data_IF_879703953256
#
_entry.id   IF_879703953256
#
_cell.length_a   1.000
_cell.length_b   1.000
_cell.length_c   1.000
_cell.angle_alpha   90.00
_cell.angle_beta   90.00
_cell.angle_gamma   90.00
#
_symmetry.space_group_name_H-M   'P 1'
#
loop_
_entity.id
_entity.type
_entity.pdbx_description
1 polymer ?
#
# COMPACT_ATOMS: atom_id res chain seq x y z
N UNK A 1 0.24 14.90 21.44
CA UNK A 1 -1.30 14.35 21.45
C UNK A 1 -1.93 14.51 19.89
N UNK A 2 -3.33 14.02 19.67
CA UNK A 2 -4.50 14.12 19.01
C UNK A 2 -4.51 15.46 18.19
N UNK A 3 -4.25 16.18 17.10
CA UNK A 3 -4.14 17.36 16.36
C UNK A 3 -5.78 17.53 16.32
N UNK A 4 -6.73 17.10 16.30
CA UNK A 4 -7.38 16.96 15.88
C UNK A 4 -8.77 15.45 16.31
N UNK A 5 -9.52 15.62 16.92
CA UNK A 5 -10.42 14.56 17.48
C UNK A 5 -12.11 15.46 16.61
N UNK A 6 -12.58 14.50 15.71
CA UNK A 6 -14.06 15.09 15.35
C UNK A 6 -15.09 13.68 15.08
N UNK A 7 -16.10 13.66 15.78
CA UNK A 7 -17.08 13.07 15.05
C UNK A 7 -17.73 13.16 13.75
N UNK A 8 -17.41 12.12 13.37
CA UNK A 8 -18.33 12.27 12.13
C UNK A 8 -19.59 11.97 11.61
N UNK A 9 -20.94 12.28 11.07
CA UNK A 9 -21.91 11.50 10.91
C UNK A 9 -21.78 10.99 9.39
N UNK A 10 -20.86 10.87 8.60
CA UNK A 10 -20.50 10.49 7.38
C UNK A 10 -21.91 11.25 6.49
N UNK A 11 -21.71 12.17 6.56
CA UNK A 11 -22.81 12.93 5.64
C UNK A 11 -21.63 13.95 4.93
N UNK A 12 -20.45 14.57 5.47
CA UNK A 12 -19.72 15.31 4.94
C UNK A 12 -19.49 14.85 3.72
N UNK A 13 -18.69 15.85 2.72
CA UNK A 13 -18.58 15.64 1.48
C UNK A 13 -16.54 15.83 1.56
N UNK A 14 -16.45 15.10 0.08
CA UNK A 14 -14.82 15.72 -0.23
C UNK A 14 -14.43 17.51 0.33
N UNK A 15 -14.98 18.50 -0.02
CA UNK A 15 -14.90 19.85 -0.12
C UNK A 15 -15.12 19.97 1.35
N UNK A 16 -15.78 19.43 2.46
CA UNK A 16 -15.67 19.62 3.90
C UNK A 16 -14.59 19.26 4.46
N UNK A 17 -14.46 17.82 4.29
CA UNK A 17 -12.95 16.83 4.73
C UNK A 17 -11.72 17.88 4.00
N UNK A 18 -11.57 18.29 2.77
CA UNK A 18 -10.07 18.94 2.60
C UNK A 18 -10.55 20.56 3.44
N UNK A 19 -11.49 20.78 4.24
CA UNK A 19 -11.34 22.08 4.71
C UNK A 19 -10.79 22.18 5.61
N UNK A 20 -11.64 20.61 6.35
CA UNK A 20 -10.91 20.04 7.96
C UNK A 20 -9.56 19.98 8.15
N UNK A 21 -9.00 18.99 6.89
CA UNK A 21 -7.66 18.70 6.66
C UNK A 21 -6.75 20.38 6.58
N UNK A 22 -6.99 21.47 5.48
CA UNK A 22 -6.16 22.18 6.03
C UNK A 22 -6.16 23.22 6.66
N UNK A 23 -7.29 22.99 7.68
CA UNK A 23 -7.23 23.79 8.63
C UNK A 23 -6.25 23.41 9.78
N UNK A 24 -6.83 21.53 9.85
CA UNK A 24 -5.44 21.12 10.67
C UNK A 24 -3.90 21.43 10.37
N UNK A 25 -3.73 21.65 9.11
CA UNK A 25 -2.24 21.55 8.75
C UNK A 25 -2.37 23.43 9.00
N UNK A 26 -3.12 23.92 8.72
CA UNK A 26 -3.33 25.43 9.35
C UNK A 26 -2.77 25.55 11.19
N UNK A 27 -3.43 24.71 11.90
CA UNK A 27 -2.79 24.82 13.12
C UNK A 27 -1.80 24.27 13.09
N UNK A 28 -1.19 23.17 12.80
CA UNK A 28 -0.09 22.53 12.90
C UNK A 28 0.98 23.80 12.65
N UNK A 29 0.73 25.11 11.45
CA UNK A 29 2.08 25.79 11.32
C UNK A 29 2.03 26.95 12.17
N UNK A 30 0.55 27.24 12.92
CA UNK A 30 0.75 28.54 13.43
C UNK A 30 0.63 28.16 15.01
N UNK A 31 0.96 27.06 14.70
CA UNK A 31 0.79 26.73 16.76
C UNK A 31 2.42 26.84 16.86
N UNK A 32 3.38 26.68 16.22
CA UNK A 32 5.01 26.38 16.22
C UNK A 32 4.94 25.18 16.38
N UNK A 33 4.39 24.16 16.08
CA UNK A 33 4.79 22.79 16.12
C UNK A 33 5.53 22.35 14.77
N UNK A 34 5.44 23.01 13.72
CA UNK A 34 6.35 23.25 12.52
C UNK A 34 7.87 23.42 12.78
N UNK A 35 8.64 24.20 13.71
CA UNK A 35 9.49 24.46 14.30
C UNK A 35 9.65 23.51 15.68
N UNK A 36 9.29 23.13 16.33
CA UNK A 36 9.59 22.38 17.90
C UNK A 36 9.35 20.94 17.48
N UNK A 37 8.89 20.38 16.22
CA UNK A 37 8.34 19.43 16.14
C UNK A 37 8.98 19.04 14.54
N UNK A 38 8.79 19.68 14.10
CA UNK A 38 9.26 19.17 12.30
C UNK A 38 8.11 19.86 11.59
N UNK A 39 8.27 19.99 10.00
CA UNK A 39 7.30 20.10 8.83
C UNK A 39 6.50 18.83 8.61
N UNK A 40 4.89 18.76 8.42
CA UNK A 40 4.27 17.64 7.92
C UNK A 40 5.19 17.16 6.43
N UNK A 41 5.41 15.76 6.31
CA UNK A 41 6.30 15.33 5.18
C UNK A 41 4.60 14.59 4.56
N UNK A 42 3.75 14.23 4.92
CA UNK A 42 2.82 13.53 4.57
C UNK A 42 1.73 13.01 5.39
N UNK A 43 0.67 13.11 4.77
CA UNK A 43 -0.90 12.63 4.88
C UNK A 43 -1.35 11.17 4.94
N UNK A 44 -1.77 10.45 5.88
CA UNK A 44 -1.88 8.82 5.20
C UNK A 44 -3.33 9.26 5.70
N UNK A 45 -4.07 7.76 4.96
CA UNK A 45 -5.49 7.72 4.81
C UNK A 45 -5.76 6.44 4.93
N UNK A 46 -6.95 6.05 5.28
CA UNK A 46 -7.68 4.62 4.83
C UNK A 46 -8.60 4.29 3.80
N UNK A 47 -8.20 5.06 2.73
CA UNK A 47 -9.04 5.03 1.42
C UNK A 47 -9.99 5.23 1.78
N UNK A 48 -10.62 5.47 2.60
CA UNK A 48 -12.09 6.08 2.19
C UNK A 48 -12.45 7.21 1.05
N UNK A 49 -13.37 7.16 0.13
CA UNK A 49 -13.89 7.73 -1.19
C UNK A 49 -13.52 9.31 -0.44
N UNK A 50 -13.99 9.70 -0.24
CA UNK A 50 -14.50 11.21 1.00
C UNK A 50 -12.60 11.90 0.90
N UNK A 51 -12.27 10.89 1.67
CA UNK A 51 -11.11 11.37 2.24
C UNK A 51 -9.90 11.34 1.06
N UNK A 52 -9.86 10.50 0.00
CA UNK A 52 -8.85 10.34 -1.06
C UNK A 52 -9.18 11.40 -1.94
N UNK A 53 -10.40 12.11 -2.22
CA UNK A 53 -10.75 12.88 -3.52
C UNK A 53 -10.17 14.13 -2.25
N UNK A 54 -10.43 14.70 -1.12
CA UNK A 54 -9.75 15.67 -0.56
C UNK A 54 -8.21 15.16 -0.12
N UNK A 55 -8.02 14.30 -0.24
CA UNK A 55 -6.50 14.49 0.30
C UNK A 55 -5.73 14.34 -1.41
N UNK A 56 -6.48 13.74 -2.47
CA UNK A 56 -5.66 14.63 -4.01
C UNK A 56 -5.78 16.06 -3.94
N UNK A 57 -6.48 17.32 -3.66
CA UNK A 57 -6.91 18.22 -3.84
C UNK A 57 -6.00 19.12 -3.33
N UNK A 58 -5.79 18.64 -1.93
CA UNK A 58 -4.79 19.21 -1.22
C UNK A 58 -2.94 18.58 -1.36
N UNK A 59 -2.65 17.80 -2.10
CA UNK A 59 -1.72 16.80 -2.30
C UNK A 59 -0.75 16.97 -3.23
N UNK A 60 -1.44 17.10 -4.15
CA UNK A 60 -1.04 17.09 -5.67
C UNK A 60 -1.93 18.25 -6.68
N UNK A 61 -1.52 19.37 -6.27
CA UNK A 61 -1.32 20.84 -6.45
C UNK A 61 -0.68 21.17 -7.94
N UNK A 62 0.41 20.90 -7.21
CA UNK A 62 1.68 21.75 -7.79
C UNK A 62 2.42 20.85 -8.10
N UNK A 63 3.43 20.91 -9.13
CA UNK A 63 4.66 20.28 -9.60
C UNK A 63 5.77 20.53 -8.19
N UNK A 64 6.54 19.53 -8.43
CA UNK A 64 7.86 20.01 -7.82
C UNK A 64 8.55 21.04 -8.57
N UNK A 65 9.15 22.18 -7.67
CA UNK A 65 10.25 23.28 -7.44
C UNK A 65 11.43 22.76 -8.05
N UNK A 66 11.79 23.41 -9.48
CA UNK A 66 13.56 23.14 -9.40
C UNK A 66 14.19 23.31 -7.80
N UNK A 67 13.66 24.31 -7.64
CA UNK A 67 14.60 24.82 -6.40
C UNK A 67 14.65 23.86 -4.93
N UNK A 68 13.78 22.66 -5.51
CA UNK A 68 13.66 21.79 -4.06
C UNK A 68 14.82 21.18 -3.90
N UNK A 69 15.63 21.11 -2.54
CA UNK A 69 16.64 19.85 -2.57
C UNK A 69 15.77 19.03 -2.77
N UNK A 70 14.94 18.12 -3.02
CA UNK A 70 14.37 17.18 -3.44
C UNK A 70 14.43 16.99 -5.40
N UNK A 71 14.54 18.17 -5.53
CA UNK A 71 14.04 18.23 -7.27
C UNK A 71 15.16 16.84 -8.00
N UNK A 72 16.69 17.00 -8.07
CA UNK A 72 17.66 16.84 -8.14
C UNK A 72 17.16 14.99 -8.47
N UNK A 73 17.03 14.67 -7.19
CA UNK A 73 16.94 13.26 -6.84
C UNK A 73 15.69 12.53 -7.50
N UNK A 74 14.25 13.34 -7.59
CA UNK A 74 13.26 12.63 -8.04
C UNK A 74 12.83 12.81 -9.25
N UNK A 75 13.41 13.69 -9.96
CA UNK A 75 13.47 13.98 -11.66
C UNK A 75 14.09 12.78 -12.25
N UNK A 76 14.81 12.46 -11.76
CA UNK A 76 15.55 10.97 -12.51
C UNK A 76 14.62 9.99 -12.40
N UNK A 77 13.46 10.14 -11.92
CA UNK A 77 12.34 9.13 -11.54
C UNK A 77 11.69 8.62 -12.66
N UNK A 78 11.93 8.33 -13.80
CA UNK A 78 10.91 8.14 -15.25
C UNK A 78 9.82 7.51 -14.71
N UNK A 79 8.49 8.26 -15.32
CA UNK A 79 7.39 8.13 -14.39
C UNK A 79 7.03 8.21 -13.58
N UNK A 80 7.57 8.49 -12.53
CA UNK A 80 7.10 9.40 -11.20
C UNK A 80 6.66 10.74 -10.96
N UNK A 81 4.79 10.09 -10.82
CA UNK A 81 4.42 11.63 -10.87
C UNK A 81 4.96 12.50 -9.50
N UNK A 82 5.06 14.03 -10.31
CA UNK A 82 6.43 15.05 -9.41
C UNK A 82 5.21 15.73 -8.69
N UNK A 83 3.78 15.58 -8.67
CA UNK A 83 2.97 16.98 -7.93
C UNK A 83 2.78 16.83 -6.21
N UNK A 84 2.94 17.84 -5.90
CA UNK A 84 3.01 17.74 -4.58
C UNK A 84 1.78 18.75 -3.65
N UNK A 85 1.19 19.10 -2.33
CA UNK A 85 0.92 19.87 -2.00
C UNK A 85 1.50 21.05 -1.46
N UNK A 86 0.78 22.24 -0.79
CA UNK A 86 2.10 22.97 -0.02
C UNK A 86 2.93 22.43 0.87
N UNK A 87 4.16 23.02 0.56
CA UNK A 87 5.09 22.74 1.61
C UNK A 87 5.99 21.22 1.02
N UNK A 88 5.52 21.02 -0.29
CA UNK A 88 5.74 19.68 -0.54
C UNK A 88 5.01 18.34 0.32
N UNK A 89 4.20 18.20 0.81
CA UNK A 89 3.33 17.68 1.25
C UNK A 89 2.69 16.19 0.00
N UNK A 90 3.05 15.60 0.69
CA UNK A 90 2.56 14.15 -0.12
C UNK A 90 0.79 13.51 0.71
N UNK A 91 0.28 12.49 -0.29
CA UNK A 91 -0.34 11.64 0.09
C UNK A 91 -0.41 9.91 0.25
N UNK A 92 -0.46 9.88 1.29
CA UNK A 92 -0.18 8.22 1.42
C UNK A 92 -1.62 7.08 2.26
N UNK A 93 -1.45 6.14 1.84
CA UNK A 93 -2.74 5.31 2.27
C UNK A 93 -1.89 4.17 2.76
N UNK A 94 -2.57 4.29 4.12
CA UNK A 94 -2.07 2.46 4.94
C UNK A 94 -2.54 1.56 4.20
N UNK A 95 -0.77 1.25 4.27
CA UNK A 95 -0.34 -0.59 3.70
C UNK A 95 -1.52 -1.65 3.94
N UNK A 96 -1.42 -2.07 4.95
CA UNK A 96 -2.82 -2.70 5.83
C UNK A 96 -4.19 -2.80 4.73
N UNK A 97 -4.68 -1.44 4.83
CA UNK A 97 -6.05 -0.88 3.84
C UNK A 97 -5.75 -1.45 2.77
N UNK A 98 -4.71 -1.36 2.21
CA UNK A 98 -4.43 -1.72 0.63
C UNK A 98 -4.14 -3.35 0.39
N UNK A 99 -3.82 -3.92 1.36
CA UNK A 99 -4.16 -5.37 1.47
C UNK A 99 -5.35 -5.93 2.03
N UNK A 100 -5.57 -5.06 3.12
CA UNK A 100 -6.90 -5.90 3.67
C UNK A 100 -8.20 -6.12 2.52
N UNK A 101 -9.03 -7.33 3.00
CA UNK A 101 -10.38 -7.39 2.19
C UNK A 101 -11.16 -6.40 2.98
N UNK A 102 -12.17 -5.70 2.25
CA UNK A 102 -13.00 -4.69 2.99
C UNK A 102 -14.50 -5.96 2.43
N UNK A 103 -15.60 -6.23 3.04
CA UNK A 103 -16.66 -7.37 3.12
C UNK A 103 -17.56 -6.78 1.82
N UNK A 104 -17.69 -7.54 0.50
CA UNK A 104 -18.63 -7.25 0.23
C UNK A 104 -20.02 -8.70 0.52
N UNK A 105 -20.51 -7.48 1.60
CA UNK A 105 -22.23 -8.17 2.05
C UNK A 105 -23.03 -6.71 2.02
N UNK A 106 -23.56 -6.03 0.82
CA UNK A 106 -25.13 -5.56 0.98
C UNK A 106 -25.66 -6.11 -0.39
N UNK A 107 -26.48 -7.30 -0.15
CA UNK A 107 -27.37 -7.65 -0.85
C UNK A 107 -28.57 -7.07 -1.81
N UNK A 108 -28.90 -5.49 -0.73
CA UNK A 108 -29.72 -4.45 -1.83
C UNK A 108 -29.22 -3.12 -1.95
N UNK A 109 -29.80 -2.36 -2.77
CA UNK A 109 -30.06 -1.05 -2.92
C UNK A 109 -27.94 -0.53 -3.47
N UNK A 110 -27.86 -0.98 -4.46
CA UNK A 110 -27.26 0.51 -5.13
C UNK A 110 -26.69 1.83 -4.43
N UNK A 111 -25.22 1.53 -3.94
CA UNK A 111 -24.75 2.63 -3.32
C UNK A 111 -23.45 1.89 -2.36
N UNK A 112 -22.65 1.09 -2.99
CA UNK A 112 -22.31 0.72 -1.76
C UNK A 112 -19.98 1.16 -2.60
N UNK A 113 -19.84 2.39 -2.16
CA UNK A 113 -18.96 3.00 -2.90
C UNK A 113 -17.56 2.57 -0.85
N UNK A 114 -17.28 1.82 -1.05
CA UNK A 114 -16.32 1.03 -0.14
C UNK A 114 -14.84 1.19 -0.91
N UNK A 115 -13.79 0.91 -0.71
CA UNK A 115 -12.34 0.77 -0.87
C UNK A 115 -12.09 -0.69 -0.81
N UNK A 116 -11.50 -1.22 -1.75
CA UNK A 116 -11.24 -2.64 -1.47
C UNK A 116 -9.84 -3.14 -2.21
N UNK A 117 -8.98 -3.82 -0.95
CA UNK A 117 -7.63 -3.92 -1.50
C UNK A 117 -7.50 -4.95 -2.66
N UNK A 118 -5.93 -5.17 -2.43
CA UNK A 118 -6.10 -6.78 -3.14
C UNK A 118 -6.54 -7.73 -3.08
N UNK A 119 -6.11 -8.18 -1.53
CA UNK A 119 -7.30 -9.42 -1.19
C UNK A 119 -8.70 -9.72 -1.62
N UNK A 120 -9.64 -8.36 -1.49
CA UNK A 120 -11.11 -8.45 -2.34
C UNK A 120 -10.65 -9.05 -3.70
N UNK A 121 -10.06 -8.16 -4.45
CA UNK A 121 -9.98 -8.72 -5.89
C UNK A 121 -9.67 -9.94 -6.31
N UNK A 122 -8.73 -10.31 -5.73
CA UNK A 122 -8.00 -11.70 -5.68
C UNK A 122 -9.40 -12.68 -5.16
N UNK A 123 -10.07 -12.74 -4.19
CA UNK A 123 -11.22 -13.84 -3.75
C UNK A 123 -12.70 -13.34 -4.32
N UNK A 124 -12.43 -12.07 -5.13
CA UNK A 124 -13.75 -11.94 -5.72
C UNK A 124 -14.03 -13.07 -6.94
N UNK A 125 -14.88 -12.83 -7.55
CA UNK A 125 -15.65 -13.95 -8.75
C UNK A 125 -15.46 -13.28 -9.92
N UNK A 126 -15.15 -11.58 -9.96
CA UNK A 126 -14.50 -10.78 -10.97
C UNK A 126 -13.12 -11.37 -11.51
N UNK A 127 -12.31 -11.47 -10.10
CA UNK A 127 -10.98 -11.72 -10.40
C UNK A 127 -10.55 -10.59 -10.50
N UNK A 128 -8.85 -10.83 -11.01
CA UNK A 128 -7.66 -9.80 -12.11
C UNK A 128 -7.35 -10.60 -12.94
N UNK A 129 -7.68 -9.43 -14.15
CA UNK A 129 -6.75 -9.65 -15.32
C UNK A 129 -5.69 -9.42 -15.29
N UNK A 130 -4.30 -10.54 -16.04
CA UNK A 130 -3.14 -10.37 -16.20
C UNK A 130 -3.19 -10.79 -17.81
N UNK A 131 -2.13 -12.10 -17.63
CA UNK A 131 -1.87 -12.57 -19.27
C UNK A 131 -2.44 -12.56 -20.12
N UNK A 132 -2.49 -11.85 -21.34
CA UNK A 132 -3.34 -11.88 -22.56
C UNK A 132 -5.02 -12.03 -21.66
N UNK A 133 -5.35 -11.20 -21.02
CA UNK A 133 -6.69 -11.39 -20.56
C UNK A 133 -7.11 -12.38 -19.62
N UNK A 134 -5.72 -13.47 -19.33
CA UNK A 134 -6.76 -14.68 -18.15
C UNK A 134 -7.21 -14.12 -16.58
N UNK A 135 -8.11 -14.61 -16.09
CA UNK A 135 -9.12 -14.32 -14.98
C UNK A 135 -8.01 -15.23 -13.86
N UNK A 136 -7.79 -14.60 -13.02
CA UNK A 136 -6.93 -15.22 -11.66
C UNK A 136 -7.60 -15.13 -10.56
N UNK A 137 -8.99 -15.68 -9.94
CA UNK A 137 -9.70 -15.17 -9.06
C UNK A 137 -9.79 -16.75 -8.19
N UNK A 138 -10.39 -16.47 -7.27
CA UNK A 138 -10.17 -17.55 -5.85
C UNK A 138 -10.88 -19.16 -6.17
N UNK A 139 -11.50 -19.30 -7.01
CA UNK A 139 -11.93 -20.61 -7.67
C UNK A 139 -10.62 -21.10 -8.44
N UNK A 140 -9.58 -20.54 -8.99
CA UNK A 140 -8.36 -20.60 -9.94
C UNK A 140 -7.73 -20.84 -8.81
N UNK A 141 -7.46 -20.05 -7.86
CA UNK A 141 -6.14 -20.01 -7.24
C UNK A 141 -6.69 -21.71 -5.96
N UNK A 142 -8.26 -21.64 -6.09
CA UNK A 142 -8.16 -22.93 -4.72
C UNK A 142 -7.50 -24.13 -5.78
N UNK A 143 -7.62 -24.13 -7.19
CA UNK A 143 -7.29 -25.45 -7.75
C UNK A 143 -5.46 -25.61 -7.70
N UNK A 144 -4.81 -24.93 -7.56
CA UNK A 144 -3.38 -24.65 -7.42
C UNK A 144 -2.60 -24.32 -5.87
N UNK A 145 -3.73 -23.39 -4.76
CA UNK A 145 -3.10 -23.28 -3.78
C UNK A 145 -2.67 -24.96 -2.88
N UNK A 146 -3.37 -25.85 -3.60
CA UNK A 146 -3.95 -27.03 -2.62
C UNK A 146 -2.68 -28.09 -3.06
N UNK A 147 -1.45 -27.51 -4.36
CA UNK A 147 -0.28 -28.10 -4.90
C UNK A 147 0.49 -28.28 -3.57
N UNK A 148 0.76 -26.69 -2.72
CA UNK A 148 1.22 -26.52 -1.48
C UNK A 148 1.50 -27.64 -0.56
N UNK A 149 2.32 -28.35 0.04
CA UNK A 149 2.31 -29.29 1.43
C UNK A 149 1.84 -28.58 2.39
N UNK A 150 1.92 -27.08 2.42
CA UNK A 150 1.76 -26.78 3.57
C UNK A 150 0.36 -26.85 3.93
N UNK A 151 -0.97 -27.09 3.03
CA UNK A 151 -2.10 -26.58 2.98
C UNK A 151 -2.90 -27.61 2.23
N UNK A 152 -3.88 -28.35 2.80
CA UNK A 152 -5.30 -28.76 2.68
C UNK A 152 -5.98 -28.24 1.62
N UNK A 153 -7.35 -29.20 1.40
CA UNK A 153 -8.38 -28.08 0.74
C UNK A 153 -9.05 -27.25 1.67
N UNK A 154 -9.42 -27.69 2.61
CA UNK A 154 -9.80 -26.95 3.90
C UNK A 154 -9.64 -25.63 4.60
N UNK A 155 -7.60 -25.73 4.72
CA UNK A 155 -6.73 -24.35 5.10
C UNK A 155 -7.07 -23.50 3.46
N UNK A 156 -6.87 -24.10 2.32
CA UNK A 156 -7.21 -23.15 1.32
C UNK A 156 -8.17 -22.20 0.96
N UNK A 157 -9.10 -23.40 1.77
CA UNK A 157 -10.81 -22.84 1.21
C UNK A 157 -10.71 -21.66 2.52
N UNK A 158 -10.28 -21.79 3.72
CA UNK A 158 -10.61 -20.76 4.77
C UNK A 158 -9.56 -19.65 3.94
N UNK A 159 -8.60 -19.63 3.50
CA UNK A 159 -7.37 -18.26 3.10
C UNK A 159 -7.85 -17.96 2.40
N UNK A 160 -9.01 -18.22 1.33
CA UNK A 160 -9.80 -17.56 0.21
C UNK A 160 -10.91 -17.05 0.54
N UNK A 161 -11.64 -17.46 1.65
CA UNK A 161 -12.91 -17.00 2.21
C UNK A 161 -13.14 -17.09 3.52
N UNK A 162 -11.96 -16.17 4.13
CA UNK A 162 -12.55 -15.65 5.76
C UNK A 162 -13.82 -15.77 6.13
N UNK A 163 -13.67 -15.80 7.89
CA UNK A 163 -14.76 -15.51 8.64
C UNK A 163 -14.96 -13.92 8.65
N UNK A 164 -13.75 -13.26 9.10
CA UNK A 164 -13.50 -12.11 9.14
C UNK A 164 -13.23 -11.49 8.10
N UNK A 165 -13.64 -10.66 7.08
CA UNK A 165 -13.01 -10.13 5.60
C UNK A 165 -11.88 -9.08 6.31
N UNK A 166 -12.01 -8.47 7.11
CA UNK A 166 -10.92 -7.61 7.66
C UNK A 166 -9.83 -8.02 8.45
N UNK A 167 -9.67 -8.95 8.34
CA UNK A 167 -8.33 -10.05 8.56
C UNK A 167 -7.27 -9.64 8.05
N UNK A 168 -6.43 -8.90 8.77
CA UNK A 168 -4.98 -8.45 7.66
C UNK A 168 -3.78 -9.78 7.87
N UNK A 169 -3.76 -10.54 9.12
CA UNK A 169 -3.29 -11.67 9.09
C UNK A 169 -3.33 -12.65 7.63
N UNK A 170 -4.87 -12.71 7.74
CA UNK A 170 -5.26 -13.86 6.75
C UNK A 170 -4.91 -12.81 5.16
N UNK A 171 -5.13 -11.67 5.21
CA UNK A 171 -4.94 -11.05 3.77
C UNK A 171 -3.35 -11.32 3.51
N UNK A 172 -2.79 -11.17 4.36
CA UNK A 172 -0.77 -11.53 4.19
C UNK A 172 -0.47 -12.27 3.93
N UNK A 173 -1.07 -13.82 4.38
CA UNK A 173 -0.77 -15.55 4.56
C UNK A 173 -1.26 -15.77 2.97
N UNK A 174 -2.46 -15.21 2.60
CA UNK A 174 -2.84 -15.59 1.11
C UNK A 174 -2.04 -15.37 -0.22
N UNK A 175 -1.38 -13.80 0.32
CA UNK A 175 -0.87 -13.11 -0.41
C UNK A 175 1.16 -14.25 -0.79
N UNK A 176 1.63 -14.10 0.87
CA UNK A 176 2.28 -15.35 0.87
C UNK A 176 2.17 -16.64 -0.01
N UNK A 177 1.53 -17.63 0.47
CA UNK A 177 0.86 -18.36 -0.29
C UNK A 177 1.14 -18.37 -1.97
N UNK A 178 0.04 -17.59 -2.18
CA UNK A 178 0.96 -17.31 -3.65
C UNK A 178 2.00 -16.90 -4.26
N UNK A 179 2.80 -16.19 -3.44
CA UNK A 179 4.62 -16.17 -3.69
C UNK A 179 4.94 -17.69 -3.34
N UNK A 180 4.91 -18.43 -2.28
CA UNK A 180 5.69 -19.87 -1.97
C UNK A 180 4.95 -20.76 -3.38
N UNK A 181 3.94 -20.49 -3.90
CA UNK A 181 3.38 -21.59 -4.88
C UNK A 181 4.02 -20.98 -5.84
N UNK A 182 4.41 -20.26 -6.69
CA UNK A 182 5.03 -19.64 -8.03
C UNK A 182 6.68 -20.33 -7.49
N UNK A 183 7.35 -19.87 -5.92
CA UNK A 183 8.84 -20.25 -6.06
C UNK A 183 8.77 -22.00 -5.88
N UNK A 184 7.81 -22.50 -5.55
CA UNK A 184 7.94 -23.88 -5.53
C UNK A 184 7.34 -24.24 -6.96
N UNK A 185 6.35 -23.63 -8.18
CA UNK A 185 6.43 -24.54 -9.37
C UNK A 185 7.48 -23.82 -10.42
N UNK A 186 8.33 -23.22 -9.72
CA UNK A 186 9.22 -22.24 -11.04
C UNK A 186 9.40 -23.14 -12.03
N UNK A 187 9.77 -24.85 -12.02
CA UNK A 187 10.12 -25.83 -12.52
C UNK A 187 9.23 -26.02 -14.01
N UNK A 188 7.74 -26.33 -13.22
CA UNK A 188 6.50 -26.78 -14.20
C UNK A 188 6.38 -25.07 -14.73
N UNK A 189 6.50 -23.87 -14.19
CA UNK A 189 6.15 -23.43 -15.05
C UNK A 189 6.79 -23.07 -15.95
N UNK A 190 8.48 -23.26 -16.20
CA UNK A 190 9.37 -23.28 -17.23
C UNK A 190 9.59 -23.95 -18.09
N UNK A 191 8.90 -25.44 -18.09
CA UNK A 191 8.54 -26.38 -18.69
C UNK A 191 6.94 -26.62 -19.65
N UNK A 192 7.36 -25.93 -21.23
CA UNK A 192 5.92 -25.30 -21.44
C UNK A 192 5.32 -26.91 -22.08
N UNK A 193 6.46 -28.43 -22.15
CA UNK A 193 6.07 -29.51 -22.84
C UNK A 193 5.35 -30.25 -21.75
N UNK A 194 5.44 -30.37 -20.32
CA UNK A 194 4.89 -31.08 -19.31
C UNK A 194 3.57 -30.96 -19.03
N UNK A 195 2.64 -29.81 -19.54
CA UNK A 195 1.71 -29.46 -19.01
C UNK A 195 0.44 -28.89 -20.14
N UNK A 196 -0.72 -29.19 -20.07
CA UNK A 196 -1.70 -28.90 -20.93
C UNK A 196 -1.89 -27.31 -20.87
N UNK A 197 -2.17 -26.88 -22.45
CA UNK A 197 -2.09 -25.48 -22.75
C UNK A 197 -3.01 -24.63 -21.55
N UNK A 198 -4.12 -24.89 -20.71
CA UNK A 198 -5.09 -24.04 -20.18
C UNK A 198 -4.19 -24.05 -18.73
N UNK A 199 -3.34 -25.23 -18.29
CA UNK A 199 -2.89 -25.37 -16.69
C UNK A 199 -1.77 -24.32 -16.66
N UNK A 200 -1.03 -24.37 -18.28
CA UNK A 200 0.33 -23.59 -18.97
C UNK A 200 -0.18 -21.72 -18.37
N UNK A 201 -1.38 -21.78 -19.09
CA UNK A 201 -1.88 -20.10 -18.46
C UNK A 201 -1.96 -19.63 -17.78
N UNK A 202 -2.88 -20.64 -16.75
CA UNK A 202 -2.68 -20.40 -15.35
C UNK A 202 -1.95 -20.18 -14.76
N UNK A 203 -0.83 -20.65 -15.09
CA UNK A 203 0.54 -20.75 -13.85
C UNK A 203 1.47 -19.45 -14.59
N UNK A 204 1.21 -19.44 -15.77
CA UNK A 204 1.85 -17.92 -16.14
C UNK A 204 1.28 -16.98 -15.81
N UNK A 205 -0.08 -16.73 -15.71
CA UNK A 205 -0.96 -15.43 -15.10
C UNK A 205 -0.29 -15.71 -13.35
N UNK A 206 -0.57 -17.20 -12.92
CA UNK A 206 -0.19 -16.32 -11.37
C UNK A 206 1.24 -16.55 -11.04
N UNK A 207 2.17 -16.62 -11.57
CA UNK A 207 3.51 -15.98 -11.85
C UNK A 207 4.13 -14.61 -12.13
N UNK A 208 3.03 -13.74 -12.72
CA UNK A 208 3.04 -12.60 -13.10
C UNK A 208 2.05 -12.09 -11.51
N UNK A 209 1.04 -12.64 -11.18
CA UNK A 209 0.36 -12.33 -10.07
C UNK A 209 1.09 -12.34 -8.77
N UNK A 210 2.30 -13.09 -8.44
CA UNK A 210 3.04 -13.48 -7.84
C UNK A 210 4.37 -12.93 -7.42
N UNK A 211 4.71 -12.14 -8.70
CA UNK A 211 5.77 -10.59 -8.85
C UNK A 211 5.04 -9.56 -8.47
N UNK A 212 3.61 -9.34 -9.28
CA UNK A 212 3.40 -8.38 -8.28
C UNK A 212 3.10 -8.10 -6.75
N UNK A 213 2.86 -9.32 -6.54
CA UNK A 213 2.48 -8.92 -4.95
C UNK A 213 3.80 -9.38 -4.27
N UNK A 214 4.79 -9.54 -4.25
CA UNK A 214 5.77 -10.17 -4.07
C UNK A 214 6.49 -8.46 -3.94
N UNK A 215 6.28 -7.55 -4.87
CA UNK A 215 6.86 -6.56 -5.39
C UNK A 215 6.68 -5.50 -4.27
N UNK A 216 4.87 -5.50 -4.11
CA UNK A 216 4.80 -4.42 -3.06
C UNK A 216 4.63 -5.31 -1.31
N UNK A 217 4.81 -6.73 -1.48
CA UNK A 217 4.41 -7.29 -0.19
C UNK A 217 5.73 -7.05 0.79
N UNK A 218 6.81 -7.58 0.39
CA UNK A 218 8.46 -8.12 0.68
C UNK A 218 8.92 -6.85 1.82
N UNK A 219 8.62 -5.18 0.87
CA UNK A 219 9.29 -4.08 0.96
C UNK A 219 8.32 -3.37 2.54
N UNK A 220 7.16 -3.82 2.90
CA UNK A 220 6.81 -3.71 4.57
C UNK A 220 7.03 -5.54 5.45
N UNK A 221 7.21 -6.04 5.21
CA UNK A 221 7.05 -6.94 5.87
C UNK A 221 8.43 -8.14 6.26
N UNK A 222 9.53 -7.99 4.96
CA UNK A 222 10.66 -8.74 5.09
C UNK A 222 11.67 -7.70 6.14
N UNK A 223 11.75 -7.72 7.01
CA UNK A 223 12.68 -7.41 7.76
C UNK A 223 14.57 -7.61 7.40
N UNK A 224 14.68 -8.32 6.42
CA UNK A 224 15.91 -8.62 6.11
C UNK A 224 16.35 -7.73 5.08
N UNK A 225 15.20 -7.51 4.43
CA UNK A 225 15.27 -6.51 3.31
C UNK A 225 15.76 -4.85 3.37
N UNK A 226 17.07 -4.25 2.91
CA UNK A 226 17.63 -3.11 2.86
C UNK A 226 16.51 -2.38 1.95
N UNK A 227 16.68 -0.66 2.40
CA UNK A 227 16.18 0.05 2.16
C UNK A 227 16.31 0.32 0.58
N UNK A 228 17.19 0.15 0.13
CA UNK A 228 17.26 -0.01 -1.83
C UNK A 228 16.71 -0.83 -2.00
N UNK A 229 16.93 -2.20 -1.68
CA UNK A 229 15.99 -3.50 -1.93
C UNK A 229 14.31 -3.10 -1.67
N UNK A 230 14.11 -2.60 -0.90
CA UNK A 230 12.73 -2.53 -0.61
C UNK A 230 12.38 -1.34 -1.41
N UNK A 231 13.11 -0.19 -2.06
CA UNK A 231 12.39 1.05 -3.12
C UNK A 231 12.63 0.55 -4.27
N UNK A 232 13.78 -0.92 -5.07
CA UNK A 232 13.68 -1.30 -6.06
C UNK A 232 12.41 -2.30 -5.81
N UNK A 233 12.06 -2.92 -4.80
CA UNK A 233 10.71 -3.64 -5.39
C UNK A 233 9.49 -2.85 -5.16
N UNK A 234 9.69 -1.60 -4.84
CA UNK A 234 8.24 -1.24 -4.84
C UNK A 234 8.50 -0.19 -6.41
N UNK A 235 8.91 -0.12 -6.97
CA UNK A 235 9.51 0.29 -8.11
C UNK A 235 9.38 -0.61 -9.15
N UNK A 236 9.45 -1.81 -8.91
CA UNK A 236 9.08 -2.92 -10.10
C UNK A 236 7.87 -3.35 -9.62
N UNK A 237 7.12 -2.76 -8.43
CA UNK A 237 5.34 -2.86 -8.57
C UNK A 237 4.82 -1.89 -9.53
N UNK A 238 5.24 -0.21 -9.11
CA UNK A 238 4.89 0.76 -9.64
C UNK A 238 4.67 0.42 -11.12
N UNK A 239 5.88 -0.36 -12.18
CA UNK A 239 5.98 -0.70 -13.39
C UNK A 239 5.25 -1.66 -13.73
N UNK A 240 5.25 -2.79 -12.89
CA UNK A 240 3.81 -3.92 -13.24
C UNK A 240 2.72 -3.77 -12.84
N UNK A 241 1.99 -2.40 -12.10
CA UNK A 241 0.92 -2.33 -11.80
C UNK A 241 0.30 -1.22 -13.17
N UNK A 242 1.42 -0.77 -13.04
CA UNK A 242 1.19 0.52 -14.86
C UNK A 242 0.70 -0.74 -15.76
N UNK A 243 1.71 -1.29 -16.17
CA UNK A 243 1.69 -2.46 -17.69
C UNK A 243 0.19 -2.65 -17.26
N UNK A 244 -0.05 -3.29 -16.64
CA UNK A 244 -1.15 -4.63 -16.03
C UNK A 244 -2.88 -3.74 -16.08
N UNK A 245 -2.58 -2.14 -15.91
CA UNK A 245 -3.65 -1.20 -15.68
C UNK A 245 -3.61 -0.44 -17.11
N UNK A 246 -2.60 -0.46 -17.26
CA UNK A 246 -3.00 0.28 -18.96
C UNK A 246 -3.43 -0.62 -19.92
N UNK A 247 -2.98 -2.25 -20.31
CA UNK A 247 -3.88 -2.74 -20.70
C UNK A 247 -5.31 -3.30 -20.31
N UNK A 248 -5.60 -3.39 -18.96
CA UNK A 248 -6.78 -4.35 -18.77
C UNK A 248 -7.66 -3.20 -17.95
N UNK A 249 -7.33 -1.81 -17.86
CA UNK A 249 -8.00 -1.23 -16.75
C UNK A 249 -8.81 -1.82 -15.67
N UNK A 250 -10.10 -1.25 -15.19
CA UNK A 250 -10.77 -2.30 -14.16
C UNK A 250 -10.60 -3.55 -13.88
N UNK A 251 -10.40 -3.85 -15.35
CA UNK A 251 -10.27 -5.47 -15.46
C UNK A 251 -9.11 -6.24 -14.66
N UNK A 252 -8.32 -5.48 -14.19
CA UNK A 252 -6.80 -5.44 -13.57
C UNK A 252 -7.62 -5.22 -12.09
N UNK A 253 -7.52 -4.12 -11.72
CA UNK A 253 -8.00 -3.36 -10.62
C UNK A 253 -8.98 -1.97 -10.38
N UNK A 254 -9.30 -2.02 -9.56
CA UNK A 254 -10.17 -0.59 -9.62
C UNK A 254 -9.08 0.64 -9.75
N UNK A 255 -10.06 1.57 -10.38
CA UNK A 255 -9.78 3.00 -10.02
C UNK A 255 -8.63 3.44 -9.25
N UNK A 256 -9.59 3.05 -8.06
CA UNK A 256 -9.25 3.94 -6.42
C UNK A 256 -8.45 2.98 -6.48
N UNK A 257 -7.91 1.75 -6.02
CA UNK A 257 -6.81 0.90 -5.59
C UNK A 257 -5.77 0.82 -6.44
N UNK A 258 -5.73 0.92 -7.97
CA UNK A 258 -4.74 2.07 -8.55
C UNK A 258 -4.15 2.71 -7.82
N UNK A 259 -4.87 3.90 -7.54
CA UNK A 259 -4.22 5.56 -7.55
C UNK A 259 -3.82 5.32 -6.10
N UNK A 260 -4.45 4.46 -5.17
CA UNK A 260 -3.79 4.44 -3.89
C UNK A 260 -2.46 4.08 -3.20
N UNK A 261 -2.39 2.50 -4.07
CA UNK A 261 -1.26 1.83 -4.53
C UNK A 261 -0.02 2.75 -5.28
N UNK A 262 -0.63 3.19 -6.30
CA UNK A 262 0.63 4.11 -6.57
C UNK A 262 0.89 5.38 -5.82
N UNK A 263 0.18 5.71 -4.74
CA UNK A 263 0.19 6.60 -4.21
C UNK A 263 0.96 6.58 -3.28
N UNK A 264 0.75 5.41 -2.54
CA UNK A 264 1.79 4.86 -1.58
C UNK A 264 2.95 4.59 -2.20
N UNK A 265 3.56 4.43 -3.00
CA UNK A 265 4.87 4.02 -3.68
C UNK A 265 5.60 5.24 -3.77
N UNK A 266 4.78 6.24 -4.59
CA UNK A 266 4.99 7.90 -4.80
C UNK A 266 5.63 8.51 -3.31
N UNK A 267 4.71 8.41 -2.30
CA UNK A 267 4.92 8.91 -0.87
C UNK A 267 5.83 8.37 -0.31
N UNK A 268 6.62 6.75 -0.44
CA UNK A 268 7.57 6.40 0.19
C UNK A 268 9.06 6.86 -0.24
N UNK A 269 8.83 6.93 -1.91
CA UNK A 269 10.34 7.63 -2.72
C UNK A 269 10.09 9.24 -1.81
N UNK A 270 9.51 9.74 -1.64
CA UNK A 270 9.39 11.33 -1.53
C UNK A 270 9.66 11.58 0.06
N UNK A 271 8.81 10.66 0.84
CA UNK A 271 9.10 10.73 2.25
C UNK A 271 11.24 10.61 2.54
N UNK A 272 11.60 9.18 1.83
CA UNK A 272 12.77 9.01 2.17
C UNK A 272 13.72 9.99 1.49
N UNK A 273 13.68 10.56 0.46
CA UNK A 273 14.09 11.88 -0.53
C UNK A 273 13.90 12.75 0.39
N UNK A 274 13.14 13.05 1.69
CA UNK A 274 13.20 14.06 2.77
C UNK A 274 14.30 14.07 3.76
N UNK A 275 14.04 12.49 4.17
CA UNK A 275 14.89 11.74 5.02
C UNK A 275 16.48 11.93 4.79
N UNK A 276 16.58 11.99 3.37
CA UNK A 276 18.00 11.63 2.92
C UNK A 276 18.25 13.46 2.98
N UNK A 277 17.92 14.13 3.28
CA UNK A 277 18.04 15.85 3.01
C UNK A 277 18.29 16.22 4.27
N UNK A 278 17.10 15.62 5.41
CA UNK A 278 17.17 15.72 6.40
C UNK A 278 18.55 16.07 7.12
N UNK A 279 18.72 13.77 7.38
CA UNK A 279 19.51 13.52 8.31
C UNK A 279 20.15 11.95 7.04
N UNK A 280 20.76 12.16 6.19
CA UNK A 280 21.18 11.01 5.58
C UNK A 280 21.58 9.68 6.35
N UNK A 281 21.88 9.64 7.55
CA UNK A 281 22.78 8.83 8.55
C UNK A 281 21.59 8.22 9.18
N UNK A 282 20.27 8.52 9.43
CA UNK A 282 19.42 8.21 10.01
C UNK A 282 18.77 6.97 9.56
N UNK A 283 17.90 5.97 10.27
CA UNK A 283 17.13 5.09 9.74
C UNK A 283 15.98 5.41 9.37
N UNK A 284 15.43 4.90 8.17
CA UNK A 284 14.27 5.16 7.62
C UNK A 284 13.30 3.81 7.55
N UNK A 285 11.60 3.67 7.58
CA UNK A 285 11.16 2.63 7.60
C UNK A 285 10.02 2.96 6.86
N UNK A 286 9.47 1.99 6.04
CA UNK A 286 8.09 2.14 5.64
C UNK A 286 7.48 1.39 6.43
N UNK A 287 5.88 2.19 6.57
CA UNK A 287 4.43 1.53 7.31
C UNK A 287 5.16 1.87 9.08
N UNK A 288 4.00 2.39 9.08
CA UNK A 288 3.83 2.45 10.50
C UNK A 288 2.40 2.44 11.23
N UNK A 289 1.92 1.56 12.32
CA UNK A 289 0.66 1.55 12.82
C UNK A 289 0.54 2.06 14.46
N UNK A 290 1.33 3.59 14.47
CA UNK A 290 0.97 4.19 15.98
C UNK A 290 -0.42 4.72 15.86
N UNK A 291 -1.28 4.61 14.96
CA UNK A 291 -2.76 5.19 15.13
C UNK A 291 -3.89 3.97 15.47
N UNK A 292 -3.50 2.55 14.91
CA UNK A 292 -4.04 1.70 15.44
C UNK A 292 -3.81 1.16 16.81
N UNK A 293 -2.50 1.37 16.83
CA UNK A 293 -2.31 1.19 18.54
C UNK A 293 -2.76 2.15 19.39
N UNK A 294 -2.71 3.34 19.22
CA UNK A 294 -3.39 4.34 20.00
C UNK A 294 -5.00 3.91 20.37
N UNK A 295 -5.51 3.60 19.40
CA UNK A 295 -6.86 3.40 19.25
C UNK A 295 -7.33 1.75 20.12
N UNK A 296 -6.02 0.92 19.84
CA UNK A 296 -6.38 -0.13 20.95
C UNK A 296 -6.01 -0.07 22.11
N UNK A 297 -5.10 1.30 22.24
CA UNK A 297 -4.79 0.96 24.03
C UNK A 297 -6.37 2.28 23.81
N UNK A 298 -6.66 3.04 23.56
CA UNK A 298 -7.93 3.86 23.86
C UNK A 298 -9.00 2.66 24.18
N UNK A 299 -9.29 1.72 23.61
CA UNK A 299 -10.38 0.41 23.77
C UNK A 299 -9.83 -0.47 25.70
N UNK A 300 -8.67 -0.53 25.31
CA UNK A 300 -8.13 -1.36 26.53
C UNK A 300 -8.40 -0.38 28.21
N UNK A 301 -8.20 0.77 27.75
CA UNK A 301 -8.51 1.11 29.29
C UNK A 301 -9.87 1.24 29.19
N UNK A 302 -10.95 0.93 28.73
CA UNK A 302 -12.13 0.82 29.07
C UNK A 302 -12.71 -0.42 29.44
N UNK A 303 -11.26 -1.36 29.90
CA UNK A 303 -11.67 -2.94 30.11
C UNK A 303 -12.67 -3.52 29.59
N UNK A 304 -14.03 -4.16 30.19
CA UNK A 304 -15.29 -4.61 30.03
C UNK A 304 -16.21 -3.70 29.18
N UNK A 305 -16.03 -2.42 29.42
CA UNK A 305 -16.50 -1.16 28.49
C UNK A 305 -15.74 -1.00 27.23
N UNK A 306 -15.58 -1.57 26.32
CA UNK A 306 -14.79 -1.08 25.07
C UNK A 306 -15.52 -0.34 24.50
N UNK A 307 -16.33 0.05 24.30
CA UNK A 307 -17.62 1.33 23.19
C UNK A 307 -17.28 2.34 24.66
N UNK A 308 -17.44 3.67 23.83
CA UNK A 308 -17.21 4.61 24.85
C UNK A 308 -17.85 6.14 23.42
N UNK A 309 -18.30 6.28 24.99
CA UNK A 309 -19.04 7.86 23.83
C UNK A 309 -17.89 8.78 23.99
N UNK A 310 -18.29 10.01 22.72
CA UNK A 310 -17.41 10.81 22.43
C UNK A 310 -16.29 11.47 23.26
N UNK A 311 -17.20 12.03 24.56
CA UNK A 311 -16.35 12.64 25.96
C UNK A 311 -15.52 11.52 26.03
N UNK A 312 -15.71 10.63 26.40
CA UNK A 312 -15.16 9.28 27.13
C UNK A 312 -14.09 8.92 25.63
N UNK A 313 -14.10 8.99 24.69
CA UNK A 313 -13.12 9.07 23.31
C UNK A 313 -12.21 9.88 23.72
N UNK A 314 -12.48 11.32 24.15
CA UNK A 314 -11.71 12.29 24.10
C UNK A 314 -10.49 11.85 25.37
N UNK A 315 -10.96 11.50 26.45
CA UNK A 315 -10.28 11.77 28.03
C UNK A 315 -9.55 9.98 27.76
N UNK A 316 -9.67 8.97 27.59
CA UNK A 316 -9.22 7.61 26.97
C UNK A 316 -8.20 7.88 25.95
N UNK A 317 -8.41 8.93 24.72
CA UNK A 317 -7.32 9.07 23.72
C UNK A 317 -5.89 9.56 24.85
N UNK A 318 -6.58 10.62 25.25
CA UNK A 318 -5.66 11.17 26.35
C UNK A 318 -4.86 11.05 26.62
N UNK A 319 -5.11 9.82 28.02
CA UNK A 319 -4.52 8.63 28.68
C UNK A 319 -3.91 7.39 28.11
N UNK A 320 -4.27 7.07 26.82
CA UNK A 320 -3.87 6.41 26.32
C UNK A 320 -2.30 6.90 25.40
N UNK A 321 -2.30 8.39 25.21
CA UNK A 321 -1.05 8.97 24.64
C UNK A 321 0.28 9.36 25.61
N UNK A 322 -0.65 9.45 26.75
CA UNK A 322 0.23 9.64 28.07
C UNK A 322 0.87 8.25 28.58
N UNK A 323 0.25 7.39 28.45
CA UNK A 323 0.65 5.57 28.37
C UNK A 323 1.86 5.69 27.33
N UNK A 324 1.39 5.96 25.88
CA UNK A 324 2.08 5.65 24.60
C UNK A 324 3.70 6.52 25.14
N UNK A 325 3.21 7.90 25.47
CA UNK A 325 4.80 8.70 26.18
C UNK A 325 5.54 8.28 27.04
N UNK A 326 5.18 7.39 27.89
CA UNK A 326 5.96 6.73 28.88
C UNK A 326 6.66 5.33 28.26
N UNK A 327 6.31 4.79 27.65
CA UNK A 327 6.80 3.51 26.45
C UNK A 327 7.50 3.99 25.76
N UNK A 328 7.51 5.00 25.02
CA UNK A 328 8.57 5.43 24.24
C UNK A 328 9.33 5.84 25.11
N UNK A 329 9.64 6.72 25.91
CA UNK A 329 10.82 7.03 26.84
C UNK A 329 11.43 5.73 27.61
N UNK A 330 10.56 4.83 27.82
CA UNK A 330 11.49 3.63 28.82
C UNK A 330 10.33 2.53 27.85
N UNK A 331 11.17 2.26 26.84
CA UNK A 331 10.84 0.96 26.06
C UNK A 331 10.89 -0.44 27.02
N UNK A 332 11.45 -0.61 27.42
CA UNK A 332 11.40 -1.86 28.83
C UNK A 332 10.25 -1.99 29.43
N UNK A 333 9.22 -1.13 29.61
CA UNK A 333 8.19 -0.73 30.26
C UNK A 333 7.13 -1.57 29.29
N UNK A 334 7.35 -1.35 27.63
CA UNK A 334 6.46 -1.75 26.79
C UNK A 334 6.78 -3.13 26.52
N UNK A 335 6.14 -4.62 27.36
CA UNK A 335 6.18 -5.67 26.77
C UNK A 335 6.01 -6.37 24.98
N UNK A 336 4.58 -5.14 24.66
CA UNK A 336 4.15 -5.26 23.27
C UNK A 336 2.97 -6.34 23.54
N UNK A 337 2.43 -6.39 22.27
CA UNK A 337 1.20 -7.78 22.60
C UNK A 337 1.78 -8.94 22.97
N UNK A 338 2.04 -9.62 24.31
CA UNK A 338 1.93 -10.75 24.55
C UNK A 338 0.63 -11.50 24.54
N UNK A 339 0.62 -11.90 22.78
CA UNK A 339 -0.21 -13.04 22.57
C UNK A 339 0.10 -14.53 23.32
N UNK A 340 -0.78 -15.22 23.86
CA UNK A 340 -0.72 -16.21 24.97
C UNK A 340 -0.19 -17.32 24.34
N UNK A 341 -0.24 -17.88 22.65
CA UNK A 341 1.06 -18.80 22.35
C UNK A 341 1.07 -18.16 20.89
N UNK A 342 2.59 -17.74 20.44
CA UNK A 342 3.42 -18.11 19.22
C UNK A 342 3.38 -19.07 18.40
N UNK A 343 2.32 -19.46 17.56
CA UNK A 343 2.96 -20.42 16.25
C UNK A 343 3.52 -19.44 15.47
N UNK A 344 4.61 -20.13 14.85
CA UNK A 344 5.39 -19.18 13.64
C UNK A 344 5.03 -18.53 12.72
N UNK A 345 3.74 -18.55 12.49
CA UNK A 345 3.11 -18.11 10.95
C UNK A 345 1.95 -17.04 11.53
N UNK A 346 2.21 -16.34 12.72
CA UNK A 346 1.15 -15.00 13.12
C UNK A 346 2.08 -13.99 13.55
N UNK A 347 2.25 -12.48 13.17
CA UNK A 347 2.38 -11.50 13.59
C UNK A 347 2.84 -10.69 12.41
N UNK A 348 3.58 -11.12 11.33
CA UNK A 348 3.85 -10.51 9.90
C UNK A 348 2.77 -8.73 10.01
N UNK A 349 2.58 -8.72 10.26
CA UNK A 349 1.00 -7.54 10.38
C UNK A 349 1.42 -6.59 11.46
N UNK A 350 2.06 -6.80 12.16
CA UNK A 350 2.75 -5.81 13.40
C UNK A 350 4.63 -5.89 13.99
N UNK A 351 5.23 -5.89 12.56
CA UNK A 351 6.41 -5.73 12.72
C UNK A 351 7.08 -4.45 13.68
N UNK A 352 7.69 -4.95 14.80
CA UNK A 352 8.59 -3.98 15.70
C UNK A 352 9.92 -3.58 14.84
N UNK A 353 10.04 -1.79 14.67
CA UNK A 353 10.80 -1.41 14.11
C UNK A 353 12.71 -1.99 14.29
N UNK A 354 12.76 -2.40 15.87
CA UNK A 354 13.54 -3.18 16.51
C UNK A 354 14.09 -4.48 15.60
N UNK A 355 13.05 -5.11 15.28
CA UNK A 355 13.47 -6.22 14.24
C UNK A 355 14.12 -6.42 12.97
N UNK A 356 14.09 -5.05 12.24
CA UNK A 356 14.65 -4.65 10.97
C UNK A 356 16.10 -4.85 11.13
N UNK A 357 16.77 -6.04 10.35
CA UNK A 357 17.72 -6.45 10.02
C UNK A 357 18.89 -5.92 8.80
N UNK A 358 17.70 -5.35 7.90
CA UNK A 358 18.42 -5.05 6.19
C UNK A 358 19.21 -3.62 6.58
N UNK A 359 19.84 -3.11 6.26
CA UNK A 359 20.39 -1.62 6.25
C UNK A 359 18.82 -0.58 6.17
N UNK A 360 18.74 0.56 6.68
CA UNK A 360 17.92 1.21 6.69
C UNK A 360 18.14 2.80 6.61
N UNK A 361 19.24 2.79 6.61
CA UNK A 361 20.12 3.76 6.93
C UNK A 361 19.75 4.75 5.37
N UNK A 362 19.01 6.01 5.83
CA UNK A 362 18.32 6.77 4.25
C UNK A 362 19.43 7.31 3.20
N UNK A 363 20.78 7.32 3.39
CA UNK A 363 21.88 8.01 2.89
C UNK A 363 22.12 7.09 1.99
N UNK A 364 22.48 5.52 2.19
CA UNK A 364 22.79 4.19 1.91
C UNK A 364 21.82 3.73 0.21
N UNK A 365 20.29 4.54 0.57
CA UNK A 365 20.00 4.07 -0.84
C UNK A 365 19.83 5.33 -1.80
N UNK A 366 20.52 5.12 -3.15
CA UNK A 366 20.16 5.70 -4.55
C UNK A 366 18.96 5.33 -5.18
N UNK A 367 18.20 6.77 -4.54
CA UNK A 367 16.86 6.67 -5.41
C UNK A 367 16.42 6.47 -6.78
N UNK A 368 17.73 6.84 -7.72
CA UNK A 368 16.96 7.14 -8.96
C UNK A 368 17.73 5.37 -9.64
N UNK A 369 18.83 5.13 -8.97
CA UNK A 369 19.53 3.71 -8.99
C UNK A 369 18.66 2.49 -8.99
N UNK A 370 17.82 2.69 -7.66
CA UNK A 370 17.19 1.61 -7.06
C UNK A 370 15.60 1.70 -7.92
N UNK A 371 15.39 2.94 -8.69
CA UNK A 371 14.15 2.96 -9.59
C UNK A 371 14.26 2.33 -10.62
N UNK A 372 15.75 2.54 -11.48
CA UNK A 372 15.81 1.88 -12.49
C UNK A 372 16.10 0.18 -12.30
N UNK A 373 16.46 -0.24 -11.14
CA UNK A 373 16.71 -1.90 -11.29
C UNK A 373 15.10 -2.42 -11.27
N UNK A 374 14.11 -1.23 -10.74
CA UNK A 374 12.65 -1.64 -10.11
C UNK A 374 12.08 -2.05 -11.55
N UNK A 375 12.52 -0.73 -12.24
CA UNK A 375 12.24 -0.98 -14.05
C UNK A 375 12.16 -1.88 -15.11
N UNK A 376 13.91 -2.21 -14.58
CA UNK A 376 14.94 -3.59 -15.20
C UNK A 376 13.93 -4.94 -15.02
N UNK A 377 13.75 -5.15 -13.93
CA UNK A 377 12.98 -6.26 -13.38
C UNK A 377 11.89 -6.23 -13.62
N UNK A 378 10.93 -5.14 -13.53
CA UNK A 378 9.58 -5.37 -14.03
C UNK A 378 9.94 -5.57 -16.06
N UNK A 379 10.58 -5.20 -16.37
CA UNK A 379 10.64 -5.72 -18.36
C UNK A 379 11.38 -6.76 -18.14
N UNK A 380 11.96 -7.67 -17.20
CA UNK A 380 12.29 -8.81 -17.09
C UNK A 380 11.22 -9.65 -16.67
N UNK A 381 10.25 -9.29 -16.06
CA UNK A 381 9.08 -9.79 -16.14
C UNK A 381 8.11 -9.65 -17.17
N UNK A 382 7.74 -8.90 -17.68
CA UNK A 382 6.69 -8.70 -18.76
C UNK A 382 7.53 -9.15 -20.08
N UNK A 383 8.49 -9.17 -20.84
CA UNK A 383 9.45 -9.69 -21.65
C UNK A 383 9.02 -10.98 -21.89
N UNK A 384 8.76 -11.84 -20.87
CA UNK A 384 8.62 -13.10 -20.66
C UNK A 384 7.06 -13.52 -21.09
N UNK A 385 6.06 -12.56 -20.92
CA UNK A 385 4.46 -11.78 -20.71
C UNK A 385 3.96 -12.04 -21.97
N UNK A 386 2.73 -12.31 -22.46
CA UNK A 386 2.29 -12.24 -23.72
C UNK A 386 1.68 -11.33 -23.96
N UNK A 387 1.68 -10.00 -23.37
CA UNK A 387 1.71 -8.45 -23.19
C UNK A 387 1.91 -7.85 -24.62
N UNK A 388 1.61 -7.63 -24.55
CA UNK A 388 2.08 -6.43 -25.70
C UNK A 388 2.34 -5.15 -25.73
N UNK A 389 3.97 -4.86 -26.45
CA UNK A 389 5.34 -4.15 -26.09
C UNK A 389 4.20 -2.48 -25.38
N UNK A 390 3.87 -2.39 -26.75
CA UNK A 390 3.18 -0.89 -26.65
C UNK A 390 2.64 -0.81 -24.67
N UNK A 391 2.42 -1.48 -24.09
CA UNK A 391 1.81 -1.42 -22.77
C UNK A 391 2.93 -1.09 -21.94
N UNK A 392 4.37 -1.72 -22.32
CA UNK A 392 5.49 -1.31 -21.52
C UNK A 392 6.72 -0.80 -22.03
N UNK A 393 6.40 -0.11 -23.27
CA UNK A 393 7.74 0.79 -23.41
C UNK A 393 7.34 1.84 -22.40
N UNK A 394 7.94 1.73 -21.76
CA UNK A 394 8.26 3.02 -20.69
C UNK A 394 8.26 4.72 -21.24
N UNK A 395 9.89 3.86 -22.25
CA UNK A 395 10.47 5.09 -22.60
C UNK A 395 9.67 5.71 -23.45
N UNK A 396 8.82 5.35 -24.28
CA UNK A 396 8.21 6.06 -25.74
C UNK A 396 6.76 6.76 -24.61
N UNK A 397 6.01 5.82 -23.56
CA UNK A 397 5.35 6.14 -22.77
C UNK A 397 5.26 7.42 -21.38
N UNK A 398 6.73 7.81 -21.27
CA UNK A 398 6.69 8.52 -20.33
C UNK A 398 7.71 10.18 -20.91
N UNK A 399 7.65 9.49 -22.36
CA UNK A 399 8.44 10.61 -23.05
C UNK A 399 8.07 11.91 -23.17
N UNK A 400 7.10 12.23 -23.23
CA UNK A 400 5.55 13.40 -23.24
C UNK A 400 5.47 14.21 -22.13
N UNK A 401 5.93 13.33 -20.86
CA UNK A 401 5.66 13.89 -19.56
C UNK A 401 3.88 14.24 -19.31
N UNK A 402 3.60 13.73 -20.64
CA UNK A 402 1.78 13.55 -20.28
C UNK A 402 1.04 12.29 -19.70
N UNK A 403 1.89 11.28 -19.50
CA UNK A 403 1.39 10.15 -18.86
C UNK A 403 2.70 9.53 -17.90
N UNK A 404 1.80 9.45 -16.55
CA UNK A 404 3.12 9.29 -15.15
C UNK A 404 1.76 8.34 -14.33
N UNK A 405 2.64 7.41 -13.25
CA UNK A 405 2.34 6.33 -12.40
C UNK A 405 1.06 6.47 -11.99
N UNK A 406 0.14 7.60 -12.15
CA UNK A 406 -1.08 8.66 -11.10
C UNK A 406 -1.88 8.69 -12.81
N UNK A 407 -1.39 8.99 -14.00
CA UNK A 407 -2.09 9.26 -15.49
C UNK A 407 -1.50 7.90 -16.59
N UNK A 408 -2.03 6.64 -16.12
CA UNK A 408 -1.83 5.41 -17.47
C UNK A 408 -2.28 6.10 -18.52
N UNK A 409 -2.98 6.98 -18.82
CA UNK A 409 -3.40 7.63 -20.25
C UNK A 409 -3.41 8.93 -20.38
N UNK A 410 -3.07 9.50 -19.57
CA UNK A 410 -2.62 11.09 -19.71
C UNK A 410 -4.37 12.01 -19.79
N UNK A 411 -3.96 12.85 -20.44
CA UNK A 411 -5.49 14.03 -20.66
C UNK A 411 -5.90 14.47 -19.06
N UNK A 412 -4.71 14.73 -18.14
CA UNK A 412 -5.34 15.38 -16.62
C UNK A 412 -6.49 15.01 -16.27
N UNK A 413 -6.30 13.68 -16.47
CA UNK A 413 -7.67 12.91 -15.46
C UNK A 413 -7.15 11.61 -14.18
N UNK A 414 -6.98 12.07 -13.34
CA UNK A 414 -6.65 11.18 -12.06
C UNK A 414 -8.34 10.20 -12.29
N UNK A 415 -7.28 8.58 -12.37
CA UNK A 415 -8.78 7.94 -12.07
C UNK A 415 -8.97 7.84 -10.57
N UNK A 416 -10.35 7.72 -10.73
CA UNK A 416 -11.24 7.08 -9.31
C UNK A 416 -10.61 8.54 -8.07
N UNK A 417 -10.75 9.50 -8.89
CA UNK A 417 -10.90 10.67 -7.84
C UNK A 417 -12.19 12.06 -9.19
N UNK A 418 -12.40 11.22 -10.36
CA UNK A 418 -13.42 12.06 -10.83
C UNK A 418 -14.53 11.53 -10.41
N UNK A 419 -15.76 11.99 -10.80
CA UNK A 419 -16.96 11.55 -10.41
C UNK A 419 -17.69 11.34 -11.67
N UNK A 420 -17.17 10.84 -12.78
CA UNK A 420 -17.40 10.76 -14.03
C UNK A 420 -16.49 9.32 -14.39
N UNK A 421 -15.94 8.63 -13.97
CA UNK A 421 -14.93 7.28 -14.21
C UNK A 421 -15.91 6.24 -13.65
#
# INVERSE_FOLDING_TARGET
YPLLAAPTCKTEDATDMEKILAHMIQCWSTSGAAVSVGPIWSFATDGDVTHRAAGHRLFLKAPLSEDSPLYGSLINLTGLNLFTGEGEVTLDFDFKHIFKCKSFFSQRASCLKFHAGICTLIRSPAGIVLNNGRVINSMVLLCYLVWLPAYDEEAVVKLLYPDVPQDVPRAMELMQAIIEFCKHQQHTINDSFSTDIDTHADLNSIALLSALIESILLPFIDVTMSLSDQMKSLSCYSHLAFTFFHAHRCSFMSYQLYYDIQTTVKNAFFCLAKQQCLDPHAPFFLGDDPLELLFSRTHMIGGHNSAFSYAQALDRIGAAKDIDSVFKRRPELDPGHRRLKLTQQEGVDHINRGLWKGDITAGHCDLPFSWCLGHESALAILSKSQLDPIHYSFTDLFNSGEIDMLHPFGENKYLGINTDD
#
